data_IF_111222498947
#
_entry.id   IF_111222498947
#
_cell.length_a   1.000
_cell.length_b   1.000
_cell.length_c   1.000
_cell.angle_alpha   90.00
_cell.angle_beta   90.00
_cell.angle_gamma   90.00
#
_symmetry.space_group_name_H-M   'P 1'
#
loop_
_entity.id
_entity.type
_entity.pdbx_description
1 polymer ?
#
# COMPACT_ATOMS: atom_id res chain seq x y z
N UNK A 1 24.73 -14.62 7.66
CA UNK A 1 23.57 -13.69 8.28
C UNK A 1 22.83 -13.18 6.78
N UNK A 2 21.66 -13.20 6.46
CA UNK A 2 21.02 -12.70 5.41
C UNK A 2 20.23 -11.41 5.98
N UNK A 3 20.79 -10.53 6.06
CA UNK A 3 19.89 -8.88 6.26
C UNK A 3 19.02 -8.43 5.81
N UNK A 4 18.10 -9.22 4.42
CA UNK A 4 17.17 -8.47 4.01
C UNK A 4 15.98 -8.61 4.13
N UNK A 5 15.62 -7.57 4.33
CA UNK A 5 14.27 -7.04 4.73
C UNK A 5 13.59 -7.62 3.98
N UNK A 6 12.32 -8.57 3.73
CA UNK A 6 11.28 -9.03 2.91
C UNK A 6 10.80 -8.17 2.43
N UNK A 7 10.03 -8.07 0.92
CA UNK A 7 9.56 -7.39 -0.02
C UNK A 7 8.11 -7.21 0.55
N UNK A 8 7.62 -7.96 1.46
CA UNK A 8 5.80 -7.93 2.12
C UNK A 8 6.48 -6.69 3.20
N UNK A 9 7.39 -7.08 4.26
CA UNK A 9 7.62 -6.23 5.04
C UNK A 9 7.63 -4.70 4.51
N UNK A 10 8.66 -4.12 3.65
CA UNK A 10 9.07 -3.29 3.09
C UNK A 10 7.99 -2.41 2.19
N UNK A 11 6.99 -3.48 1.61
CA UNK A 11 5.48 -2.69 1.05
C UNK A 11 4.83 -2.45 2.24
N UNK A 12 4.68 -2.89 3.58
CA UNK A 12 3.90 -2.73 4.18
C UNK A 12 4.71 -1.57 5.44
N UNK A 13 6.11 -1.47 5.17
CA UNK A 13 6.49 -0.40 5.78
C UNK A 13 5.92 1.07 4.90
N UNK A 14 6.30 1.09 3.89
CA UNK A 14 5.66 2.03 2.47
C UNK A 14 4.44 2.25 2.67
N UNK A 15 2.83 1.49 2.77
CA UNK A 15 1.86 1.73 2.64
C UNK A 15 1.37 2.51 3.96
N UNK A 16 1.99 1.56 5.07
CA UNK A 16 1.67 2.01 6.40
C UNK A 16 2.16 3.22 6.98
N UNK A 17 3.28 4.02 6.19
CA UNK A 17 3.49 5.36 6.31
C UNK A 17 2.68 6.24 5.96
N UNK A 18 2.08 7.49 6.27
CA UNK A 18 2.06 8.63 6.20
C UNK A 18 2.75 9.19 4.87
N UNK A 19 2.76 10.12 3.96
CA UNK A 19 3.21 10.74 3.59
C UNK A 19 3.40 11.82 4.43
N UNK A 20 4.47 13.02 3.82
CA UNK A 20 4.84 13.55 5.06
C UNK A 20 4.90 13.56 6.45
N UNK A 21 5.58 12.04 6.97
CA UNK A 21 5.39 11.91 8.59
C UNK A 21 7.03 11.75 8.57
N UNK A 22 7.95 11.27 7.71
CA UNK A 22 9.00 11.42 7.84
C UNK A 22 9.85 12.54 7.99
N UNK A 23 10.46 13.05 8.72
CA UNK A 23 10.26 14.42 9.19
C UNK A 23 12.07 14.75 7.90
N UNK A 24 13.11 13.79 8.23
CA UNK A 24 14.20 13.79 6.98
C UNK A 24 13.88 13.05 6.07
N UNK A 25 12.83 12.36 5.13
CA UNK A 25 12.16 11.65 4.09
C UNK A 25 10.79 11.87 4.06
N UNK A 26 10.44 13.58 4.04
CA UNK A 26 8.95 13.74 3.82
C UNK A 26 7.92 12.93 2.29
N UNK A 27 8.92 12.78 1.54
CA UNK A 27 8.16 11.94 0.16
C UNK A 27 8.08 10.85 0.68
N UNK A 28 8.31 10.13 1.38
CA UNK A 28 8.47 8.49 2.03
C UNK A 28 6.90 8.26 2.68
N UNK A 29 6.44 7.03 2.09
CA UNK A 29 5.08 6.62 2.43
C UNK A 29 3.93 6.33 1.43
N UNK A 30 2.42 6.78 1.69
CA UNK A 30 1.54 6.57 1.16
C UNK A 30 0.72 7.15 1.04
N UNK A 31 0.09 7.34 0.35
CA UNK A 31 -1.77 8.54 0.49
C UNK A 31 -2.71 7.89 0.65
N UNK A 32 -2.44 5.90 0.92
CA UNK A 32 -3.68 5.40 1.44
C UNK A 32 -4.24 5.99 2.14
N UNK A 33 -3.45 7.14 3.58
CA UNK A 33 -4.36 7.35 4.75
C UNK A 33 -4.77 8.76 3.77
N UNK A 34 -5.50 9.48 2.83
CA UNK A 34 -6.28 10.18 2.63
C UNK A 34 -7.59 9.81 2.17
N UNK A 35 -7.73 8.51 2.01
CA UNK A 35 -8.77 7.28 1.71
C UNK A 35 -9.91 7.33 3.17
N UNK A 36 -9.04 7.81 4.57
CA UNK A 36 -10.16 7.66 6.25
C UNK A 36 -10.79 8.60 5.72
N UNK A 37 -12.17 8.26 6.32
CA UNK A 37 -13.48 9.20 5.96
C UNK A 37 -14.15 9.50 4.79
N UNK A 38 -13.48 8.36 3.62
CA UNK A 38 -13.89 8.50 2.69
C UNK A 38 -15.08 7.58 2.18
N UNK A 39 -16.18 7.40 1.73
CA UNK A 39 -16.86 7.27 1.05
C UNK A 39 -16.68 5.73 0.02
N UNK A 40 -17.33 4.34 0.57
CA UNK A 40 -16.88 3.39 -0.22
C UNK A 40 -17.64 3.08 -1.73
N UNK A 41 -16.73 3.91 -2.67
CA UNK A 41 -17.74 4.15 -4.30
C UNK A 41 -16.09 3.62 -5.02
N UNK A 42 -16.30 3.82 -6.48
CA UNK A 42 -15.90 3.07 -7.64
C UNK A 42 -14.51 4.20 -7.68
N UNK A 43 -14.99 5.77 -6.99
CA UNK A 43 -13.32 6.62 -7.11
C UNK A 43 -12.43 6.44 -5.65
N UNK A 44 -13.11 5.58 -4.53
CA UNK A 44 -12.19 4.84 -3.78
C UNK A 44 -11.25 3.87 -3.95
N UNK A 45 -12.07 2.77 -4.86
CA UNK A 45 -11.45 1.98 -5.86
C UNK A 45 -9.94 2.24 -6.13
N UNK A 46 -10.49 3.17 -7.41
CA UNK A 46 -9.90 3.74 -8.26
C UNK A 46 -8.24 4.28 -7.39
N UNK A 47 -8.73 5.04 -6.33
CA UNK A 47 -7.77 5.93 -5.99
C UNK A 47 -6.71 4.68 -4.91
N UNK A 48 -7.72 4.41 -4.29
CA UNK A 48 -6.63 2.58 -3.55
C UNK A 48 -5.71 2.20 -4.67
N UNK A 49 -6.19 1.81 -5.78
CA UNK A 49 -5.12 1.02 -6.55
C UNK A 49 -3.97 2.17 -7.08
N UNK A 50 -4.44 3.43 -7.11
CA UNK A 50 -3.81 4.63 -7.95
C UNK A 50 -2.53 4.92 -6.64
N UNK A 51 -2.79 5.15 -5.00
CA UNK A 51 -1.89 5.34 -4.42
C UNK A 51 -0.86 4.03 -4.10
N UNK A 52 -1.53 2.97 -3.96
CA UNK A 52 -0.56 1.66 -3.47
C UNK A 52 0.29 1.69 -4.99
N UNK A 53 0.04 2.02 -6.25
CA UNK A 53 0.84 1.69 -7.26
C UNK A 53 1.57 2.55 -6.92
N UNK A 54 1.90 4.08 -6.97
CA UNK A 54 2.39 5.26 -6.84
C UNK A 54 3.61 4.69 -6.05
N UNK A 55 3.13 4.57 -4.26
CA UNK A 55 4.19 4.32 -3.20
C UNK A 55 4.92 3.19 -3.70
N UNK A 56 4.41 1.63 -4.13
CA UNK A 56 4.94 0.74 -4.10
C UNK A 56 6.52 1.01 -5.11
N UNK A 57 5.63 1.72 -6.42
CA UNK A 57 6.54 1.25 -7.37
C UNK A 57 7.39 2.64 -7.41
N UNK A 58 7.33 3.30 -6.79
CA UNK A 58 8.15 4.45 -5.75
C UNK A 58 9.25 3.63 -5.68
N UNK A 59 8.93 3.14 -4.24
CA UNK A 59 9.67 2.49 -3.53
C UNK A 59 10.26 1.38 -3.06
N UNK A 60 9.69 0.33 -3.79
CA UNK A 60 9.82 -0.86 -3.89
C UNK A 60 10.17 -1.26 -5.15
N UNK A 61 11.26 -1.08 -5.97
CA UNK A 61 11.95 -1.45 -7.35
C UNK A 61 11.83 -2.60 -7.52
N UNK A 62 11.97 -3.90 -6.59
CA UNK A 62 12.02 -5.20 -7.01
C UNK A 62 11.31 -6.20 -7.32
N UNK A 63 9.55 -5.29 -7.15
CA UNK A 63 8.60 -5.45 -7.79
C UNK A 63 7.66 -4.95 -8.70
N UNK A 64 6.93 -5.28 -9.23
CA UNK A 64 5.59 -4.78 -10.21
C UNK A 64 4.23 -5.02 -9.94
N UNK A 65 3.27 -4.58 -9.44
CA UNK A 65 1.51 -4.33 -9.29
C UNK A 65 1.51 -4.73 -10.49
N UNK A 66 0.69 -5.83 -10.34
CA UNK A 66 -0.76 -6.14 -11.54
C UNK A 66 -1.52 -5.51 -11.10
N UNK A 67 -2.21 -6.25 -9.94
CA UNK A 67 -3.54 -5.41 -9.24
C UNK A 67 -3.76 -5.33 -7.97
N UNK A 68 -4.56 -4.05 -7.74
CA UNK A 68 -4.67 -3.99 -6.30
C UNK A 68 -6.41 -4.59 -5.69
N UNK A 69 -6.38 -5.15 -4.93
CA UNK A 69 -8.42 -5.73 -4.64
C UNK A 69 -8.35 -5.27 -3.25
N UNK A 70 -9.75 -4.71 -3.49
CA UNK A 70 -10.21 -4.43 -2.46
C UNK A 70 -10.69 -5.20 -1.77
N UNK A 71 -10.53 -6.12 -0.45
CA UNK A 71 -11.05 -7.31 0.21
C UNK A 71 -12.43 -6.94 0.91
N UNK A 72 -11.98 -5.59 2.08
CA UNK A 72 -12.82 -5.23 2.72
C UNK A 72 -13.13 -3.54 3.73
N UNK A 73 -13.71 -2.91 3.76
CA UNK A 73 -13.57 -2.15 4.74
C UNK A 73 -14.44 -1.85 5.70
N UNK A 74 -14.08 -2.21 7.12
CA UNK A 74 -15.11 -2.88 7.71
C UNK A 74 -14.67 -2.20 9.09
N UNK A 75 -15.30 -1.56 10.11
CA UNK A 75 -14.64 -1.08 11.78
C UNK A 75 -13.19 0.02 11.63
N UNK A 76 -13.51 0.55 10.45
CA UNK A 76 -12.00 1.36 10.27
C UNK A 76 -11.00 0.47 9.54
N UNK A 77 -11.43 -1.04 9.33
CA UNK A 77 -9.90 -1.41 8.82
C UNK A 77 -10.30 -1.66 7.38
N UNK A 78 -9.37 -1.35 6.22
CA UNK A 78 -8.89 -1.35 5.24
C UNK A 78 -8.15 -2.24 5.16
N UNK A 79 -8.47 -3.30 3.99
CA UNK A 79 -8.27 -4.86 3.84
C UNK A 79 -7.99 -4.86 2.43
N UNK A 80 -6.86 -5.32 1.84
CA UNK A 80 -6.72 -5.04 0.29
C UNK A 80 -5.45 -6.48 0.12
N UNK A 81 -5.73 -6.52 -0.73
CA UNK A 81 -4.54 -7.64 -1.65
C UNK A 81 -3.66 -7.01 -2.56
N UNK A 82 -2.33 -7.07 -2.77
CA UNK A 82 -1.59 -6.72 -3.75
C UNK A 82 -1.30 -8.03 -4.81
N UNK A 83 -1.51 -8.18 -5.85
CA UNK A 83 -0.98 -9.15 -6.84
C UNK A 83 0.05 -8.41 -7.54
N UNK A 84 1.19 -9.49 -7.49
CA UNK A 84 2.68 -8.58 -8.31
C UNK A 84 2.94 -9.54 -9.26
N UNK A 85 3.38 -8.87 -10.33
CA UNK A 85 3.41 -9.47 -11.78
C UNK A 85 4.26 -11.22 -12.05
N UNK A 86 5.12 -11.32 -10.82
CA UNK A 86 5.84 -12.64 -10.40
C UNK A 86 4.80 -13.81 -9.89
N UNK A 87 3.37 -13.38 -9.69
CA UNK A 87 2.44 -14.79 -9.08
C UNK A 87 2.32 -14.63 -7.73
N UNK A 88 3.37 -14.14 -7.08
CA UNK A 88 2.66 -13.33 -5.45
C UNK A 88 1.51 -12.47 -4.93
N UNK A 89 1.17 -13.13 -3.83
CA UNK A 89 -0.53 -12.64 -3.32
C UNK A 89 0.29 -11.85 -2.10
N UNK A 90 0.07 -10.58 -1.90
CA UNK A 90 0.90 -9.89 -0.67
C UNK A 90 -0.68 -8.81 -0.10
N UNK A 91 -1.13 -9.79 1.19
CA UNK A 91 -2.72 -8.62 1.84
C UNK A 91 -2.12 -7.93 3.07
N UNK A 92 -2.31 -6.77 3.17
CA UNK A 92 -2.14 -5.64 3.64
C UNK A 92 -3.56 -5.35 4.63
N UNK A 93 -3.68 -4.76 6.24
CA UNK A 93 -4.50 -4.74 6.86
C UNK A 93 -3.88 -3.35 6.92
N UNK A 94 -4.55 -2.14 7.59
CA UNK A 94 -4.17 -0.99 7.74
C UNK A 94 -4.53 -0.94 10.33
N UNK A 95 -3.84 -2.11 10.54
CA UNK A 95 -4.75 -2.68 11.95
C UNK A 95 -3.47 -3.68 12.64
#
# INVERSE_FOLDING_TARGET
>A
MKYLVSIEESIRDILLTPLGSRVMLPLYGSRIFELIDKRLDDKFRANLAYYVIEAVERWEKRVKIDRVILNSLKDGILDFSIKLKNGDEIRIKNG
#
